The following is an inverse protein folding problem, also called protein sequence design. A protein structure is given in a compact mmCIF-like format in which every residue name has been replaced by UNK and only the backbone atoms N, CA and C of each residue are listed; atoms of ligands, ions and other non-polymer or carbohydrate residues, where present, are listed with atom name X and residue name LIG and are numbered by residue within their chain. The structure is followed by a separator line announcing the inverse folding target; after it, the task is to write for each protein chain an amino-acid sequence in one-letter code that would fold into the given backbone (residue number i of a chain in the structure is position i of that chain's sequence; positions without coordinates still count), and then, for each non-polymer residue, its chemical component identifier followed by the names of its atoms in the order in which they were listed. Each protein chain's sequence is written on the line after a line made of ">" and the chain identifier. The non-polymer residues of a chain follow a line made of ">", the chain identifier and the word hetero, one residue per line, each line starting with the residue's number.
data_IF_353826327802
#
_entry.id   IF_353826327802
#
_cell.length_a   1.000
_cell.length_b   1.000
_cell.length_c   1.000
_cell.angle_alpha   90.00
_cell.angle_beta   90.00
_cell.angle_gamma   90.00
#
_symmetry.space_group_name_H-M   'P 1'
#
loop_
_entity.id
_entity.type
_entity.pdbx_description
1 polymer ?
#
# COMPACT_ATOMS: atom_id res chain seq x y z
N UNK A 1 -23.32 0.81 -12.09
CA UNK A 1 -22.30 1.88 -11.25
C UNK A 1 -23.16 2.56 -10.02
N UNK A 2 -24.17 2.54 -9.64
CA UNK A 2 -24.25 3.00 -8.13
C UNK A 2 -23.27 2.07 -7.32
N UNK A 3 -22.82 1.25 -7.25
CA UNK A 3 -22.32 0.00 -6.17
C UNK A 3 -21.53 0.72 -5.31
N UNK A 4 -20.44 1.24 -5.99
CA UNK A 4 -19.03 1.98 -5.44
C UNK A 4 -19.26 3.51 -4.89
N UNK A 5 -20.29 3.98 -5.12
CA UNK A 5 -21.00 5.52 -4.63
C UNK A 5 -21.77 5.00 -3.52
N UNK A 6 -22.47 4.34 -3.14
CA UNK A 6 -23.33 3.67 -1.54
C UNK A 6 -21.99 2.69 -0.95
N UNK A 7 -20.93 2.79 -1.49
CA UNK A 7 -20.06 1.98 -0.61
C UNK A 7 -19.71 2.74 0.95
N UNK A 8 -20.07 2.08 2.26
CA UNK A 8 -19.67 3.06 3.58
C UNK A 8 -18.47 1.99 3.90
N UNK A 9 -17.28 2.70 3.91
CA UNK A 9 -16.38 2.23 5.00
C UNK A 9 -16.06 2.10 6.12
N UNK A 10 -16.25 1.48 6.98
CA UNK A 10 -15.93 1.33 8.13
C UNK A 10 -14.21 1.56 8.53
N UNK A 11 -13.94 2.82 8.89
CA UNK A 11 -12.59 3.42 8.99
C UNK A 11 -11.55 2.97 10.46
N UNK A 12 -12.49 2.77 11.04
CA UNK A 12 -11.87 1.93 12.51
C UNK A 12 -11.82 0.31 12.63
N UNK A 13 -12.42 -0.08 11.68
CA UNK A 13 -12.45 -1.64 12.06
C UNK A 13 -11.66 -1.98 10.89
N UNK A 14 -11.58 -1.35 10.08
CA UNK A 14 -10.11 -1.28 8.63
C UNK A 14 -9.03 -1.26 9.47
N UNK A 15 -8.91 -0.29 10.50
CA UNK A 15 -7.55 0.00 10.90
C UNK A 15 -7.51 -0.92 12.35
N UNK A 16 -8.17 -1.48 12.61
CA UNK A 16 -8.03 -2.24 13.77
C UNK A 16 -7.70 -4.09 13.01
N UNK A 17 -7.86 -4.30 12.02
CA UNK A 17 -7.99 -5.22 11.12
C UNK A 17 -6.49 -5.20 11.59
N UNK A 18 -5.85 -4.23 10.36
CA UNK A 18 -4.37 -4.29 10.64
C UNK A 18 -3.37 -3.79 11.60
N UNK A 19 -4.12 -3.18 12.46
CA UNK A 19 -3.43 -3.22 13.86
C UNK A 19 -3.53 -4.82 14.76
N UNK A 20 -4.16 -5.40 14.42
CA UNK A 20 -4.47 -7.02 15.16
C UNK A 20 -3.52 -8.01 13.98
N UNK A 21 -3.01 -7.63 13.02
CA UNK A 21 -2.40 -8.74 12.15
C UNK A 21 -1.40 -8.35 11.86
N UNK A 22 -0.18 -9.02 11.15
CA UNK A 22 1.33 -8.83 10.86
C UNK A 22 1.69 -8.61 9.62
N UNK A 23 0.13 -7.74 9.29
CA UNK A 23 0.73 -7.50 7.72
C UNK A 23 1.62 -5.91 7.71
N UNK A 24 2.41 -5.65 8.53
CA UNK A 24 3.54 -4.77 8.77
C UNK A 24 5.25 -4.90 8.83
N UNK A 25 4.88 -6.44 8.67
CA UNK A 25 6.14 -7.04 9.45
C UNK A 25 7.49 -6.73 7.69
N UNK A 26 6.80 -6.87 6.80
CA UNK A 26 8.09 -6.22 5.73
C UNK A 26 8.63 -4.89 6.18
N UNK A 27 7.91 -4.04 6.52
CA UNK A 27 8.42 -2.87 6.93
C UNK A 27 9.30 -2.47 7.95
N UNK A 28 9.67 -3.63 9.17
CA UNK A 28 10.38 -3.89 9.55
C UNK A 28 11.40 -4.29 9.16
N UNK A 29 11.84 -5.30 8.30
CA UNK A 29 12.60 -6.09 7.20
C UNK A 29 13.50 -4.62 7.13
N UNK A 30 12.56 -3.92 6.12
CA UNK A 30 12.99 -2.58 5.13
C UNK A 30 13.46 -1.67 5.83
N UNK A 31 13.09 -1.49 6.89
CA UNK A 31 13.53 -0.22 7.56
C UNK A 31 15.23 -0.69 8.32
N UNK A 32 15.25 -2.14 8.87
CA UNK A 32 16.04 -2.38 9.53
C UNK A 32 17.64 -2.03 7.86
N UNK A 33 17.35 -2.35 6.68
CA UNK A 33 17.92 -2.63 5.55
C UNK A 33 18.54 -0.90 5.20
N UNK A 34 17.35 -0.40 5.45
CA UNK A 34 17.47 1.12 4.89
C UNK A 34 18.29 1.88 6.22
N UNK A 35 17.53 2.10 7.18
CA UNK A 35 18.66 3.08 8.47
C UNK A 35 19.64 2.51 8.73
N UNK A 36 20.04 0.83 8.70
CA UNK A 36 21.05 0.30 9.18
C UNK A 36 21.93 -0.34 8.40
N UNK A 37 21.52 -0.21 7.39
CA UNK A 37 22.53 -1.62 6.33
C UNK A 37 22.51 -2.95 6.66
N UNK A 38 21.00 -3.34 7.61
CA UNK A 38 20.94 -4.91 7.85
C UNK A 38 21.23 -5.43 6.65
N UNK A 39 21.92 -6.54 6.16
CA UNK A 39 20.98 -7.53 5.23
C UNK A 39 19.52 -8.08 5.27
N UNK A 40 19.32 -7.32 3.95
CA UNK A 40 17.92 -7.73 4.01
C UNK A 40 17.32 -9.07 4.56
N UNK A 41 18.20 -10.69 3.76
CA UNK A 41 17.43 -11.61 4.44
C UNK A 41 17.96 -11.60 6.12
N UNK A 42 18.76 -10.87 6.77
CA UNK A 42 18.48 -10.57 8.33
C UNK A 42 17.80 -10.32 8.72
N UNK A 43 17.06 -9.10 8.25
CA UNK A 43 16.22 -8.36 8.45
C UNK A 43 14.42 -9.05 8.54
N UNK A 44 14.52 -9.83 7.44
CA UNK A 44 13.59 -10.85 6.82
C UNK A 44 13.44 -12.11 7.74
N UNK A 45 14.40 -12.20 8.26
CA UNK A 45 14.48 -14.11 9.26
C UNK A 45 14.19 -13.13 10.26
N UNK A 46 14.70 -11.93 10.74
CA UNK A 46 13.72 -11.85 11.67
C UNK A 46 12.36 -10.85 11.89
N UNK A 47 12.28 -10.81 11.10
CA UNK A 47 10.93 -10.04 10.88
C UNK A 47 9.50 -11.86 10.83
N UNK A 48 10.13 -12.74 10.29
CA UNK A 48 9.17 -14.17 10.35
C UNK A 48 9.98 -14.35 11.52
N UNK A 49 10.60 -14.88 12.41
CA UNK A 49 10.98 -15.13 13.53
C UNK A 49 9.80 -14.40 14.74
N UNK A 50 9.97 -12.91 14.83
CA UNK A 50 8.51 -12.64 15.37
C UNK A 50 7.58 -12.68 14.93
N UNK A 51 6.80 -12.80 13.88
CA UNK A 51 5.98 -13.59 13.44
C UNK A 51 5.96 -15.01 14.42
N UNK A 52 6.56 -16.00 14.11
CA UNK A 52 6.16 -17.28 14.24
C UNK A 52 6.04 -17.12 15.70
N UNK A 53 6.64 -16.61 16.71
CA UNK A 53 6.76 -16.37 17.61
C UNK A 53 5.06 -15.65 18.82
N UNK A 54 5.44 -14.58 17.87
CA UNK A 54 4.07 -13.90 17.90
C UNK A 54 2.35 -14.56 17.36
N UNK A 55 2.43 -15.31 16.93
CA UNK A 55 1.44 -16.25 16.78
C UNK A 55 1.05 -17.51 17.35
N UNK A 56 2.68 -18.20 18.03
CA UNK A 56 2.43 -19.63 18.76
C UNK A 56 1.97 -18.33 20.28
N UNK A 57 2.01 -17.31 21.12
CA UNK A 57 2.42 -16.87 21.78
C UNK A 57 0.68 -16.01 21.92
N UNK A 58 0.17 -15.63 21.41
CA UNK A 58 -1.46 -14.75 20.58
C UNK A 58 -0.87 -13.09 20.98
N UNK A 59 0.49 -12.93 20.52
CA UNK A 59 0.61 -11.69 20.57
C UNK A 59 0.48 -10.86 19.19
N UNK A 60 0.07 -9.41 19.55
CA UNK A 60 -0.74 -8.48 18.44
C UNK A 60 1.11 -7.44 18.26
N UNK A 61 0.98 -7.14 17.18
CA UNK A 61 2.11 -5.81 16.77
C UNK A 61 2.08 -4.83 17.67
N UNK A 62 0.84 -4.45 18.16
CA UNK A 62 1.23 -3.11 19.62
C UNK A 62 1.32 -3.72 20.77
N UNK A 63 1.49 -5.21 21.44
CA UNK A 63 2.19 -5.86 22.86
C UNK A 63 2.92 -7.15 22.38
N UNK A 64 3.50 -6.92 21.07
CA UNK A 64 4.86 -8.01 21.20
C UNK A 64 5.73 -7.72 22.25
N UNK A 65 6.66 -8.16 23.30
CA UNK A 65 7.77 -7.49 24.13
C UNK A 65 8.91 -7.20 22.80
N UNK A 66 9.29 -6.02 23.34
CA UNK A 66 10.59 -5.35 22.95
C UNK A 66 11.82 -6.43 22.99
N UNK A 67 12.20 -6.94 24.38
CA UNK A 67 13.07 -7.61 24.43
C UNK A 67 12.59 -9.45 23.86
N UNK A 68 11.49 -9.79 23.33
CA UNK A 68 11.35 -10.60 22.62
C UNK A 68 11.95 -10.40 21.40
N UNK A 69 11.90 -9.03 20.48
CA UNK A 69 12.26 -8.81 19.88
C UNK A 69 13.93 -8.77 19.43
N UNK A 70 14.65 -8.39 20.62
CA UNK A 70 15.95 -8.30 21.01
C UNK A 70 16.88 -10.17 20.26
N UNK A 71 15.87 -10.33 21.41
CA UNK A 71 16.24 -12.04 21.71
C UNK A 71 16.23 -12.47 19.92
N UNK A 72 14.91 -12.37 19.63
CA UNK A 72 15.13 -13.24 18.55
C UNK A 72 16.30 -12.66 17.17
N UNK A 73 16.14 -11.29 17.30
CA UNK A 73 17.77 -10.52 16.46
C UNK A 73 18.89 -11.42 16.58
N UNK A 74 18.92 -11.78 18.01
CA UNK A 74 20.31 -11.97 18.39
C UNK A 74 20.19 -13.75 17.55
N UNK A 75 19.37 -14.14 18.02
CA UNK A 75 19.11 -15.71 17.38
C UNK A 75 19.37 -15.93 16.26
N UNK A 76 18.53 -14.56 15.05
CA UNK A 76 19.15 -15.07 13.65
C UNK A 76 20.64 -14.31 13.16
N UNK A 77 21.12 -13.42 13.95
CA UNK A 77 22.23 -12.84 13.13
C UNK A 77 23.18 -14.19 13.92
N UNK A 78 23.35 -14.48 15.25
CA UNK A 78 24.27 -15.84 15.01
C UNK A 78 24.45 -16.75 14.30
N UNK A 79 22.97 -17.25 13.81
CA UNK A 79 22.67 -18.41 12.73
C UNK A 79 22.85 -17.89 11.31
N UNK A 80 22.97 -16.48 11.10
CA UNK A 80 23.30 -15.92 9.29
C UNK A 80 24.49 -15.00 9.35
N UNK A 81 25.03 -14.94 10.06
CA UNK A 81 26.28 -14.04 10.43
C UNK A 81 27.37 -14.64 11.03
N UNK A 82 26.72 -15.99 12.00
CA UNK A 82 27.93 -16.60 13.10
C UNK A 82 28.40 -16.03 14.10
N UNK A 83 27.80 -14.76 14.42
CA UNK A 83 27.94 -13.66 15.74
C UNK A 83 26.49 -13.21 16.03
N UNK A 84 25.91 -13.00 17.38
CA UNK A 84 25.02 -12.48 18.02
C UNK A 84 25.05 -11.09 18.23
N UNK A 85 24.30 -10.07 17.07
CA UNK A 85 24.27 -8.61 17.41
C UNK A 85 23.05 -8.31 18.21
N UNK A 86 23.25 -6.71 18.44
CA UNK A 86 22.10 -6.10 19.03
C UNK A 86 20.99 -5.89 18.36
N UNK A 87 19.78 -5.48 18.32
CA UNK A 87 18.61 -5.33 17.52
C UNK A 87 19.09 -3.53 16.90
N UNK A 88 19.80 -2.91 15.83
CA UNK A 88 20.23 -1.27 15.91
C UNK A 88 18.85 -0.41 16.16
N UNK A 89 17.68 -1.05 16.63
CA UNK A 89 16.31 -0.48 16.35
C UNK A 89 15.79 -0.06 17.89
N UNK A 90 15.66 1.39 18.29
CA UNK A 90 14.60 2.15 19.53
C UNK A 90 13.47 0.68 19.58
N UNK A 91 13.11 0.86 20.76
CA UNK A 91 11.71 0.32 21.01
C UNK A 91 10.79 1.04 20.73
N UNK A 92 10.36 2.62 20.10
CA UNK A 92 9.56 3.60 19.87
C UNK A 92 9.57 2.96 18.16
N UNK A 93 10.86 2.98 17.27
CA UNK A 93 11.04 2.76 16.43
C UNK A 93 10.37 1.64 15.76
N UNK A 94 10.99 0.33 16.60
CA UNK A 94 10.29 -0.79 16.78
C UNK A 94 8.83 -0.88 16.03
N UNK A 95 8.19 -0.49 17.19
CA UNK A 95 6.61 -0.11 17.01
C UNK A 95 5.91 0.94 16.46
N UNK A 96 6.49 2.22 15.77
CA UNK A 96 6.27 2.88 14.53
C UNK A 96 6.53 1.87 13.36
N UNK A 97 7.07 1.07 12.89
CA UNK A 97 7.60 0.54 12.05
C UNK A 97 6.37 -0.83 11.63
N UNK A 98 5.66 -1.27 13.12
CA UNK A 98 4.51 -1.93 12.91
C UNK A 98 3.25 -1.82 12.59
N UNK A 99 3.35 0.28 12.82
CA UNK A 99 2.15 0.57 12.50
C UNK A 99 2.04 1.22 11.20
N UNK A 100 0.15 0.48 10.56
CA UNK A 100 -0.09 0.28 9.51
C UNK A 100 -0.03 1.92 8.93
N UNK A 101 -0.07 3.12 9.00
CA UNK A 101 -0.07 4.01 9.10
C UNK A 101 1.23 5.04 8.89
N UNK A 102 1.99 3.95 9.21
CA UNK A 102 3.77 4.76 9.62
C UNK A 102 3.65 3.73 7.96
N UNK A 103 3.57 2.30 7.67
CA UNK A 103 3.68 1.62 6.46
C UNK A 103 3.02 2.41 4.98
N UNK A 104 1.86 3.46 5.48
CA UNK A 104 1.97 3.79 4.25
C UNK A 104 2.40 4.96 3.70
N UNK A 105 2.45 6.05 4.66
CA UNK A 105 3.42 6.85 4.64
C UNK A 105 4.40 7.04 4.32
N UNK A 106 5.18 6.15 4.80
CA UNK A 106 7.08 5.73 3.86
C UNK A 106 6.77 4.86 2.60
N UNK A 107 5.96 4.30 2.36
CA UNK A 107 5.76 4.01 0.53
C UNK A 107 6.18 4.72 0.00
N UNK A 108 6.64 5.48 -0.30
CA UNK A 108 7.30 6.64 -1.35
C UNK A 108 7.39 5.90 -3.09
N UNK A 109 6.77 5.88 -3.54
CA UNK A 109 7.11 6.18 -5.22
C UNK A 109 5.67 6.24 -6.53
N UNK A 110 5.73 6.23 -7.10
CA UNK A 110 4.78 6.10 -8.13
C UNK A 110 4.04 5.07 -8.09
N UNK A 111 2.55 5.30 -7.85
CA UNK A 111 1.57 3.92 -7.78
C UNK A 111 1.76 3.69 -6.26
N UNK A 112 2.30 4.08 -4.96
CA UNK A 112 2.61 3.78 -3.83
C UNK A 112 1.12 3.77 -3.07
N UNK A 113 0.65 3.67 -1.90
CA UNK A 113 -0.15 3.99 -1.60
C UNK A 113 -0.38 5.47 -0.68
N UNK A 114 0.87 6.03 -0.48
CA UNK A 114 1.31 7.70 0.33
C UNK A 114 0.36 8.19 -0.11
N UNK A 115 -0.02 9.12 0.55
CA UNK A 115 -1.07 10.33 0.05
C UNK A 115 -0.93 10.82 -1.28
N UNK A 116 0.32 11.83 -1.06
CA UNK A 116 1.15 12.04 -2.21
C UNK A 116 1.09 11.49 -3.81
N UNK A 117 1.47 9.91 -3.70
CA UNK A 117 1.17 9.18 -5.36
C UNK A 117 -0.33 9.13 -5.07
N UNK A 118 -1.53 8.83 -4.42
CA UNK A 118 -2.81 8.88 -4.54
C UNK A 118 -3.83 9.71 -5.15
N UNK A 119 -2.85 11.09 -4.32
CA UNK A 119 -3.39 12.49 -5.03
C UNK A 119 -3.14 12.73 -6.52
N UNK A 120 -2.07 12.81 -6.42
CA UNK A 120 -1.15 12.94 -8.07
C UNK A 120 -1.73 11.68 -8.68
N UNK A 121 -2.02 10.07 -8.52
CA UNK A 121 -3.17 9.42 -9.77
C UNK A 121 -4.39 10.08 -9.70
N UNK A 122 -4.73 10.48 -8.69
CA UNK A 122 -6.32 10.91 -8.79
C UNK A 122 -6.25 11.62 -9.81
N UNK A 123 -5.39 12.75 -9.71
CA UNK A 123 -5.43 14.07 -10.66
C UNK A 123 -5.28 13.62 -11.97
N UNK A 124 -4.23 12.55 -12.19
CA UNK A 124 -4.24 11.81 -13.71
C UNK A 124 -5.17 11.36 -14.21
N UNK A 125 -5.91 10.49 -13.48
CA UNK A 125 -7.03 10.08 -13.26
C UNK A 125 -8.24 11.02 -14.21
N UNK A 126 -8.34 11.93 -13.39
CA UNK A 126 -9.59 13.18 -13.70
C UNK A 126 -9.13 13.44 -14.89
N UNK A 127 -8.04 13.90 -15.30
CA UNK A 127 -7.46 14.77 -16.59
C UNK A 127 -7.93 13.11 -17.78
N UNK A 128 -7.47 12.38 -17.59
CA UNK A 128 -8.05 11.07 -18.57
C UNK A 128 -9.15 11.03 -18.80
N UNK A 129 -10.12 10.82 -17.33
CA UNK A 129 -11.95 10.99 -17.73
C UNK A 129 -12.29 12.51 -18.11
N UNK A 130 -11.86 13.43 -18.25
CA UNK A 130 -12.10 14.44 -19.11
C UNK A 130 -11.72 14.73 -20.33
N UNK A 131 -10.38 14.15 -20.98
CA UNK A 131 -10.25 13.72 -22.06
C UNK A 131 -11.00 12.39 -22.85
N UNK A 132 -11.70 11.23 -22.35
CA UNK A 132 -12.47 10.41 -22.48
C UNK A 132 -13.96 10.70 -22.93
N UNK A 133 -14.25 12.50 -22.39
CA UNK A 133 -15.49 12.90 -22.28
C UNK A 133 -15.79 13.35 -23.36
N UNK A 134 -14.79 13.97 -23.39
CA UNK A 134 -14.77 15.16 -24.69
C UNK A 134 -14.06 14.17 -26.43
N UNK A 135 -13.53 13.25 -25.90
CA UNK A 135 -13.40 12.17 -27.47
C UNK A 135 -15.06 11.43 -27.40
N UNK A 136 -15.64 11.56 -26.22
CA UNK A 136 -16.40 10.78 -26.55
C UNK A 136 -18.12 11.79 -27.75
N UNK A 137 -17.61 12.59 -26.98
CA UNK A 137 -18.66 14.01 -27.42
C UNK A 137 -18.60 14.33 -28.74
N UNK A 138 -17.07 14.29 -29.54
CA UNK A 138 -17.20 14.86 -30.37
C UNK A 138 -17.58 13.79 -31.75
N UNK A 139 -17.07 12.40 -31.09
CA UNK A 139 -17.28 11.52 -31.89
C UNK A 139 -19.12 11.56 -32.30
N UNK A 140 -19.77 11.34 -31.17
CA UNK A 140 -21.50 11.36 -31.31
C UNK A 140 -21.85 12.99 -32.31
N UNK A 141 -21.08 14.13 -31.84
CA UNK A 141 -21.34 15.11 -32.95
C UNK A 141 -21.01 14.58 -34.43
N UNK A 142 -19.55 13.96 -34.81
CA UNK A 142 -19.79 13.59 -35.60
C UNK A 142 -20.66 12.67 -36.65
N UNK A 143 -21.16 11.47 -35.88
CA UNK A 143 -22.38 10.66 -36.13
C UNK A 143 -23.42 11.10 -36.33
N UNK A 144 -23.59 12.31 -35.23
CA UNK A 144 -25.36 12.87 -35.51
C UNK A 144 -25.19 14.25 -36.96
N UNK A 145 -23.87 14.57 -37.47
CA UNK A 145 -24.12 15.69 -38.39
C UNK A 145 -24.31 14.83 -39.85
N UNK A 146 -23.41 13.66 -40.09
CA UNK A 146 -22.52 12.39 -41.41
C UNK A 146 -24.52 11.97 -41.20
N UNK A 147 -25.13 11.99 -40.26
CA UNK A 147 -26.65 11.66 -40.06
C UNK A 147 -27.45 12.55 -40.79
N UNK A 148 -27.62 14.30 -40.65
CA UNK A 148 -27.91 15.05 -41.06
C UNK A 148 -28.05 15.27 -42.39
N UNK A 149 -26.41 15.24 -42.73
CA UNK A 149 -26.31 15.34 -44.28
C UNK A 149 -26.85 14.15 -45.18
N UNK A 150 -27.02 13.00 -44.43
CA UNK A 150 -27.37 11.59 -45.39
C UNK A 150 -28.82 11.82 -45.58
N UNK A 151 -29.65 12.03 -44.67
CA UNK A 151 -31.28 12.34 -44.86
C UNK A 151 -31.42 14.39 -45.44
N UNK A 152 -30.63 14.98 -45.61
CA UNK A 152 -30.73 16.36 -46.36
C UNK A 152 -30.67 15.80 -48.04
N UNK A 153 -29.40 14.63 -48.22
CA UNK A 153 -29.41 14.11 -49.50
C UNK A 153 -30.48 13.39 -49.39
N UNK A 154 -30.97 12.45 -49.36
CA UNK A 154 -32.23 11.48 -49.81
C UNK A 154 -33.51 12.60 -50.04
N UNK A 155 -33.87 13.88 -49.20
CA UNK A 155 -35.03 14.81 -48.97
C UNK A 155 -34.76 15.64 -50.47
N UNK A 156 -33.65 15.77 -50.84
CA UNK A 156 -32.99 16.25 -52.60
C UNK A 156 -34.22 15.30 -53.36
N UNK A 157 -33.50 13.76 -53.22
CA UNK A 157 -33.69 12.80 -54.46
C UNK A 157 -35.14 12.52 -54.32
N UNK A 158 -36.01 12.81 -53.30
CA UNK A 158 -37.76 11.61 -53.55
C UNK A 158 -38.50 13.41 -53.68
#
# INVERSE_FOLDING_TARGET
>A
KRTLELLVVNKARALEELENDWTCTMALAETLQMKFAVPFRVGHNFASGIVTVARRDGWLPKNFPFEEARRIYREVTEKLLGEASELPLSEPDFRQTLHPEYVVRTRVGVGSPAPESTAKGLEASLARLEADERWVKERREKLAAAEANLDSLFNTYL
#
